data_IF_441179693240
#
_entry.id   IF_441179693240
#
_cell.length_a   1.000
_cell.length_b   1.000
_cell.length_c   1.000
_cell.angle_alpha   90.00
_cell.angle_beta   90.00
_cell.angle_gamma   90.00
#
_symmetry.space_group_name_H-M   'P 1'
#
loop_
_entity.id
_entity.type
_entity.pdbx_description
1 polymer ?
#
# COMPACT_ATOMS: atom_id res chain seq x y z
N UNK A 1 20.20 -2.93 -48.89
CA UNK A 1 21.09 -3.77 -47.73
C UNK A 1 21.59 -3.40 -46.64
N UNK A 2 22.33 -2.56 -46.85
CA UNK A 2 23.27 -1.98 -45.76
C UNK A 2 22.37 -0.95 -44.66
N UNK A 3 21.33 -0.12 -45.41
CA UNK A 3 20.69 0.28 -44.30
C UNK A 3 20.04 -0.14 -42.78
N UNK A 4 19.30 -1.96 -43.15
CA UNK A 4 18.21 -2.05 -42.66
C UNK A 4 19.23 -2.92 -41.33
N UNK A 5 20.65 -3.20 -41.10
CA UNK A 5 21.06 -3.88 -40.50
C UNK A 5 21.47 -2.16 -39.49
N UNK A 6 21.57 -1.37 -39.91
CA UNK A 6 22.24 -0.15 -39.09
C UNK A 6 20.96 -0.26 -38.08
N UNK A 7 19.15 0.16 -38.42
CA UNK A 7 18.68 0.14 -38.16
C UNK A 7 17.96 -1.07 -37.37
N UNK A 8 18.38 -2.48 -37.44
CA UNK A 8 18.35 -3.15 -36.28
C UNK A 8 19.35 -3.07 -35.29
N UNK A 9 20.73 -2.82 -35.68
CA UNK A 9 21.91 -2.66 -34.62
C UNK A 9 21.15 -1.32 -33.47
N UNK A 10 21.24 0.16 -33.74
CA UNK A 10 20.55 0.80 -33.26
C UNK A 10 19.05 0.23 -32.53
N UNK A 11 18.17 -0.26 -32.93
CA UNK A 11 17.28 -0.52 -31.53
C UNK A 11 17.49 -1.70 -31.44
N UNK A 12 18.97 -2.55 -30.98
CA UNK A 12 19.42 -3.36 -30.12
C UNK A 12 20.20 -2.79 -29.13
N UNK A 13 20.54 -1.70 -29.53
CA UNK A 13 21.33 -0.61 -28.21
C UNK A 13 19.97 0.15 -27.63
N UNK A 14 18.83 0.61 -28.08
CA UNK A 14 18.01 1.14 -27.66
C UNK A 14 17.37 0.00 -27.02
N UNK A 15 17.24 -1.19 -27.23
CA UNK A 15 16.39 -2.37 -26.08
C UNK A 15 17.12 -2.65 -24.66
N UNK A 16 18.78 -1.80 -25.07
CA UNK A 16 19.60 -1.92 -24.29
C UNK A 16 19.70 -0.73 -22.51
N UNK A 17 18.99 0.09 -22.86
CA UNK A 17 18.25 1.27 -21.92
C UNK A 17 17.37 -0.20 -20.68
N UNK A 18 17.38 -1.37 -20.56
CA UNK A 18 16.57 -2.03 -19.78
C UNK A 18 17.06 -1.90 -18.74
N UNK A 19 15.91 -1.61 -17.68
CA UNK A 19 16.37 -1.34 -16.59
C UNK A 19 17.23 0.18 -16.16
N UNK A 20 16.67 1.07 -15.29
CA UNK A 20 17.78 1.45 -15.00
C UNK A 20 19.49 1.04 -14.20
N UNK A 21 20.22 1.60 -14.38
CA UNK A 21 21.55 0.40 -13.91
C UNK A 21 21.28 0.35 -12.29
N UNK A 22 20.51 1.17 -12.13
CA UNK A 22 20.06 1.85 -10.19
C UNK A 22 19.14 0.66 -9.73
N UNK A 23 18.21 -0.37 -10.72
CA UNK A 23 17.45 -1.29 -9.88
C UNK A 23 18.72 -2.06 -9.42
N UNK A 24 18.02 -2.40 -7.84
CA UNK A 24 18.74 -3.16 -7.39
C UNK A 24 18.56 -4.65 -7.50
N UNK A 25 18.73 -5.45 -8.44
CA UNK A 25 18.52 -6.68 -8.38
C UNK A 25 18.79 -8.09 -7.24
N UNK A 26 18.07 -9.01 -7.10
CA UNK A 26 18.98 -9.75 -5.79
C UNK A 26 18.54 -10.95 -6.57
N UNK A 27 19.24 -12.08 -6.23
CA UNK A 27 19.77 -13.43 -7.01
C UNK A 27 18.67 -13.89 -5.72
N UNK A 28 17.58 -15.12 -6.06
CA UNK A 28 17.04 -15.84 -6.14
C UNK A 28 17.57 -17.07 -5.23
N UNK A 29 19.00 -17.05 -5.60
CA UNK A 29 19.94 -18.13 -4.64
C UNK A 29 20.56 -17.83 -3.84
N UNK A 30 20.62 -16.10 -3.75
CA UNK A 30 21.53 -15.17 -2.45
C UNK A 30 20.60 -16.00 -1.08
N UNK A 31 21.99 -16.60 -0.27
CA UNK A 31 21.76 -17.18 0.68
C UNK A 31 21.25 -15.92 1.59
N UNK A 32 21.53 -14.53 1.49
CA UNK A 32 21.24 -13.26 2.46
C UNK A 32 20.16 -12.47 1.48
N UNK A 33 19.33 -13.48 0.93
CA UNK A 33 18.62 -12.58 -0.32
C UNK A 33 17.40 -11.55 0.39
N UNK A 34 17.24 -11.88 1.75
CA UNK A 34 16.10 -10.61 2.23
C UNK A 34 17.49 -9.48 2.98
N UNK A 35 18.69 -9.50 2.99
CA UNK A 35 19.41 -8.02 3.04
C UNK A 35 19.41 -7.50 1.41
N UNK A 36 19.60 -8.06 0.85
CA UNK A 36 19.39 -7.41 -1.00
C UNK A 36 17.85 -7.26 -1.04
N UNK A 37 17.35 -7.43 -0.88
CA UNK A 37 15.55 -6.94 -0.69
C UNK A 37 15.49 -5.99 -0.06
N UNK A 38 15.95 -5.32 1.04
CA UNK A 38 16.48 -4.82 1.68
C UNK A 38 16.70 -3.71 1.90
N UNK A 39 17.91 -3.82 1.07
CA UNK A 39 18.65 -2.73 -0.14
C UNK A 39 17.93 -2.13 -1.08
N UNK A 40 17.67 -2.97 -1.90
CA UNK A 40 16.31 -2.68 -3.13
C UNK A 40 15.64 -1.73 -2.95
N UNK A 41 14.62 -2.42 -1.44
CA UNK A 41 13.30 -1.42 -1.39
C UNK A 41 13.92 0.04 -0.74
N UNK A 42 15.07 0.02 0.31
CA UNK A 42 15.36 1.20 0.43
C UNK A 42 16.08 2.36 -0.30
N UNK A 43 16.34 2.23 -1.61
CA UNK A 43 17.10 2.85 -2.68
C UNK A 43 15.61 3.06 -3.98
N UNK A 44 14.70 2.32 -3.55
CA UNK A 44 13.61 2.77 -4.53
C UNK A 44 12.11 3.29 -3.66
N UNK A 45 12.76 3.40 -2.40
CA UNK A 45 11.67 4.19 -1.59
C UNK A 45 11.02 5.51 -1.89
N UNK A 46 12.35 6.41 -2.60
CA UNK A 46 11.89 7.90 -2.95
C UNK A 46 11.16 7.51 -4.38
N UNK A 47 11.74 6.42 -5.14
CA UNK A 47 11.23 6.09 -6.40
C UNK A 47 9.30 5.64 -6.56
N UNK A 48 9.09 5.28 -5.43
CA UNK A 48 7.82 4.70 -5.21
C UNK A 48 7.05 5.82 -4.69
N UNK A 49 7.58 6.48 -3.64
CA UNK A 49 6.53 8.26 -3.23
C UNK A 49 6.63 8.96 -4.10
N UNK A 50 7.18 9.51 -5.34
CA UNK A 50 7.41 10.21 -6.57
C UNK A 50 6.33 9.05 -7.71
N UNK A 51 6.02 8.18 -7.74
CA UNK A 51 5.80 7.35 -9.15
C UNK A 51 6.46 7.39 -9.87
N UNK A 52 7.85 7.58 -10.24
CA UNK A 52 8.72 7.32 -11.18
C UNK A 52 9.72 6.79 -11.16
N UNK A 53 9.58 5.55 -11.33
CA UNK A 53 10.17 4.31 -11.58
C UNK A 53 11.31 4.59 -12.33
N UNK A 54 11.72 5.27 -13.74
CA UNK A 54 12.81 5.38 -14.40
C UNK A 54 11.92 6.47 -15.68
N UNK A 55 12.56 7.03 -16.61
CA UNK A 55 12.08 7.80 -17.46
C UNK A 55 11.37 7.52 -18.38
N UNK A 56 11.16 5.90 -18.66
CA UNK A 56 10.08 5.56 -19.86
C UNK A 56 9.14 4.78 -18.67
N UNK A 57 9.35 4.32 -17.40
CA UNK A 57 8.22 3.98 -16.30
C UNK A 57 7.54 4.61 -15.11
N UNK A 58 6.67 5.05 -15.68
CA UNK A 58 5.56 6.02 -14.06
C UNK A 58 4.46 5.10 -13.81
N UNK A 59 4.09 5.74 -13.08
CA UNK A 59 2.92 4.83 -11.63
C UNK A 59 2.36 5.93 -11.34
N UNK A 60 1.09 5.34 -10.50
CA UNK A 60 0.63 6.47 -9.65
C UNK A 60 1.01 6.60 -8.87
N UNK A 61 1.69 8.00 -8.05
CA UNK A 61 2.16 7.91 -7.10
C UNK A 61 1.62 7.35 -5.70
N UNK A 62 2.38 6.80 -4.79
CA UNK A 62 1.83 6.20 -3.55
C UNK A 62 1.94 7.04 -2.12
N UNK A 63 2.16 8.42 -2.16
CA UNK A 63 2.03 9.36 -1.69
C UNK A 63 1.16 10.94 -2.01
N UNK A 64 0.41 10.97 -1.72
CA UNK A 64 -0.40 10.27 -1.16
C UNK A 64 -1.41 9.35 -2.16
N UNK A 65 -1.30 7.99 -0.90
CA UNK A 65 -2.12 7.12 -2.04
C UNK A 65 -3.68 7.24 -2.23
N UNK A 66 -4.37 7.29 -2.89
CA UNK A 66 -5.52 7.18 -3.45
C UNK A 66 -6.43 6.14 -3.86
N UNK A 67 -7.37 5.84 -3.34
CA UNK A 67 -8.14 4.79 -3.50
C UNK A 67 -9.84 5.36 -3.66
N UNK A 68 -10.58 4.89 -4.56
CA UNK A 68 -12.03 5.37 -4.79
C UNK A 68 -12.85 5.13 -3.88
N UNK A 69 -12.97 3.74 -3.61
CA UNK A 69 -14.20 3.32 -2.73
C UNK A 69 -13.31 2.23 -2.10
N UNK A 70 -14.15 1.91 -0.94
CA UNK A 70 -14.22 0.50 0.05
C UNK A 70 -15.07 0.43 0.73
N UNK A 71 -15.89 -0.77 0.95
CA UNK A 71 -17.08 -1.16 1.40
C UNK A 71 -16.66 -2.01 2.38
N UNK A 72 -17.42 -1.99 3.89
CA UNK A 72 -17.22 -3.02 4.73
C UNK A 72 -19.00 -3.18 5.20
N UNK A 73 -18.87 -4.12 5.86
CA UNK A 73 -20.19 -5.21 6.73
C UNK A 73 -20.76 -5.83 5.57
N UNK A 74 -21.47 -7.35 5.92
CA UNK A 74 -21.90 -7.99 5.51
C UNK A 74 -23.37 -7.62 5.36
N UNK A 75 -24.21 -7.17 6.22
CA UNK A 75 -25.39 -6.73 6.24
C UNK A 75 -25.71 -5.42 5.83
N UNK A 76 -27.46 -4.74 5.11
CA UNK A 76 -27.30 -3.36 5.08
C UNK A 76 -27.04 -2.90 5.79
N UNK A 77 -27.38 -2.68 7.34
CA UNK A 77 -27.16 -2.01 8.50
C UNK A 77 -25.88 -2.28 9.37
N UNK A 78 -25.36 -2.85 9.16
CA UNK A 78 -23.44 -3.05 8.63
C UNK A 78 -22.60 -2.39 8.30
N UNK A 79 -23.31 -2.17 6.89
CA UNK A 79 -22.83 -1.69 5.45
C UNK A 79 -21.98 0.01 5.98
N UNK A 80 -20.73 -0.13 5.59
CA UNK A 80 -20.00 1.16 5.70
C UNK A 80 -19.16 1.55 4.41
N UNK A 81 -19.33 2.23 3.62
CA UNK A 81 -18.53 2.94 2.56
C UNK A 81 -17.67 3.85 2.86
N UNK A 82 -16.25 4.04 2.69
CA UNK A 82 -15.25 4.62 2.78
C UNK A 82 -15.22 5.06 0.70
N UNK A 83 -15.61 6.43 1.01
CA UNK A 83 -15.03 6.98 -0.54
C UNK A 83 -13.80 8.39 -0.52
N UNK A 84 -13.00 8.59 -1.84
CA UNK A 84 -12.05 9.65 -2.04
C UNK A 84 -11.32 8.73 -0.75
N UNK A 85 -10.36 7.86 -0.58
CA UNK A 85 -9.59 7.90 0.22
C UNK A 85 -8.34 8.24 -0.14
N UNK A 86 -7.82 9.34 0.76
CA UNK A 86 -6.45 9.50 0.96
C UNK A 86 -5.54 9.08 2.09
N UNK A 87 -4.81 8.43 1.53
CA UNK A 87 -3.31 7.85 2.72
C UNK A 87 -2.28 8.61 2.12
N UNK A 88 -1.48 9.70 3.32
CA UNK A 88 -0.41 9.43 3.25
C UNK A 88 0.56 9.17 4.52
N UNK A 89 1.55 9.61 4.27
CA UNK A 89 3.08 9.03 5.01
C UNK A 89 3.38 7.76 4.68
N UNK A 90 2.36 6.61 4.38
CA UNK A 90 2.29 5.62 4.38
C UNK A 90 3.87 5.13 3.30
N UNK A 91 4.54 6.29 2.50
CA UNK A 91 5.87 5.80 1.97
C UNK A 91 6.87 6.25 3.25
N UNK A 92 6.82 6.98 4.30
CA UNK A 92 7.54 7.63 5.18
C UNK A 92 7.97 6.01 6.05
N UNK A 93 7.87 5.17 5.38
CA UNK A 93 8.43 3.72 6.67
C UNK A 93 9.75 3.65 7.01
N UNK A 94 10.40 3.30 8.12
CA UNK A 94 11.61 2.72 8.40
C UNK A 94 11.55 1.22 8.41
N UNK A 95 12.50 0.59 7.01
CA UNK A 95 12.22 -0.59 7.21
C UNK A 95 13.82 -1.19 8.23
N UNK A 96 12.88 -2.58 9.16
CA UNK A 96 13.61 -2.69 10.07
C UNK A 96 14.19 -4.06 9.78
N UNK A 97 13.67 -4.95 9.37
CA UNK A 97 14.15 -6.45 9.03
C UNK A 97 13.67 -6.98 7.42
N UNK A 98 14.22 -7.10 6.56
CA UNK A 98 13.41 -8.25 5.64
C UNK A 98 13.75 -9.41 5.13
N UNK A 99 13.21 -10.81 5.97
CA UNK A 99 13.11 -12.56 5.73
C UNK A 99 12.64 -12.25 4.69
N UNK A 100 13.63 -13.44 4.02
CA UNK A 100 13.03 -13.55 2.29
C UNK A 100 13.72 -14.86 1.92
N UNK A 101 12.83 -15.83 1.61
CA UNK A 101 13.42 -16.99 0.60
C UNK A 101 12.29 -17.55 -0.73
N UNK A 102 13.10 -18.18 -1.28
CA UNK A 102 12.10 -18.68 -2.58
C UNK A 102 13.04 -19.87 -2.86
N UNK A 103 11.71 -20.65 -2.85
CA UNK A 103 11.27 -21.96 -3.41
C UNK A 103 10.05 -22.18 -3.86
N UNK A 104 10.19 -23.09 -4.81
CA UNK A 104 9.59 -23.91 -5.71
C UNK A 104 8.25 -22.87 -6.31
N UNK A 105 9.15 -21.78 -7.41
CA UNK A 105 8.40 -20.94 -8.05
C UNK A 105 7.85 -19.49 -7.12
N UNK A 106 7.76 -19.88 -5.72
CA UNK A 106 7.54 -19.19 -4.87
C UNK A 106 8.27 -17.94 -4.30
N UNK A 107 8.45 -16.55 -4.15
CA UNK A 107 9.35 -15.79 -3.19
C UNK A 107 8.17 -15.76 -1.77
N UNK A 108 8.72 -15.48 -0.62
CA UNK A 108 8.04 -15.31 0.80
C UNK A 108 8.56 -14.03 1.04
N UNK A 109 8.10 -13.27 1.72
CA UNK A 109 8.43 -12.08 1.96
C UNK A 109 8.05 -11.50 3.21
N UNK A 110 9.02 -11.50 4.73
CA UNK A 110 8.25 -11.18 5.26
C UNK A 110 8.84 -9.79 6.19
N UNK A 111 8.60 -8.72 5.56
CA UNK A 111 8.52 -7.18 6.39
C UNK A 111 8.48 -6.70 7.49
N UNK A 112 9.64 -6.56 8.45
CA UNK A 112 9.41 -5.22 9.60
C UNK A 112 9.73 -4.07 9.35
N UNK A 113 8.23 -3.55 9.63
CA UNK A 113 8.22 -1.78 9.03
C UNK A 113 7.59 -1.56 10.54
N UNK A 114 8.12 0.01 10.30
CA UNK A 114 7.70 0.71 11.68
C UNK A 114 7.27 2.13 10.47
N UNK A 115 6.35 3.10 11.02
CA UNK A 115 6.06 4.02 10.59
C UNK A 115 5.37 5.29 11.40
N UNK A 116 5.96 6.32 12.03
CA UNK A 116 5.69 7.28 12.43
C UNK A 116 4.74 8.24 13.03
N UNK A 117 4.29 8.44 11.47
CA UNK A 117 2.51 8.79 10.86
C UNK A 117 2.05 8.64 9.87
N UNK A 118 0.90 8.40 9.71
CA UNK A 118 0.25 7.99 8.36
C UNK A 118 -1.28 8.87 8.97
N UNK A 119 -1.74 9.47 7.78
CA UNK A 119 -2.84 10.47 7.42
C UNK A 119 -3.53 10.26 6.94
N UNK A 120 -5.00 9.32 6.96
CA UNK A 120 -6.24 9.24 6.23
C UNK A 120 -7.00 10.49 6.27
N UNK A 121 -7.46 10.60 5.13
CA UNK A 121 -8.70 11.77 4.92
C UNK A 121 -9.35 10.67 4.03
N UNK A 122 -10.22 10.79 4.38
CA UNK A 122 -11.79 9.99 3.60
C UNK A 122 -13.61 10.38 3.72
N UNK A 123 -14.29 10.09 2.73
CA UNK A 123 -15.64 10.45 3.19
C UNK A 123 -16.16 9.07 3.41
N UNK A 124 -17.00 8.75 4.25
CA UNK A 124 -17.79 7.92 4.79
C UNK A 124 -19.08 7.71 4.22
N UNK A 125 -19.68 6.94 3.87
CA UNK A 125 -21.66 6.58 4.28
C UNK A 125 -21.69 5.48 5.07
N UNK A 126 -22.18 5.63 6.36
CA UNK A 126 -22.95 4.61 6.90
C UNK A 126 -24.19 4.73 7.49
N UNK A 127 -25.02 3.97 6.71
CA UNK A 127 -26.40 4.48 7.12
C UNK A 127 -27.15 3.99 7.83
N UNK A 128 -26.68 3.26 9.28
CA UNK A 128 -27.13 2.95 10.42
C UNK A 128 -26.70 3.72 11.47
N UNK A 129 -25.77 4.74 11.06
CA UNK A 129 -25.46 6.10 11.93
C UNK A 129 -26.90 7.47 11.66
N UNK A 130 -27.87 7.06 12.67
CA UNK A 130 -28.62 8.00 12.76
C UNK A 130 -29.06 9.53 12.46
N UNK A 131 -27.70 10.05 12.90
CA UNK A 131 -27.61 11.61 13.70
C UNK A 131 -26.80 11.97 12.13
N UNK A 132 -26.11 11.10 11.65
CA UNK A 132 -24.61 11.67 10.88
C UNK A 132 -24.32 10.18 9.37
N UNK A 133 -25.53 9.62 8.77
CA UNK A 133 -25.13 8.71 7.73
C UNK A 133 -24.12 8.98 6.53
N UNK A 134 -23.77 10.21 6.53
CA UNK A 134 -22.62 10.75 5.73
C UNK A 134 -21.73 11.56 5.80
N UNK A 135 -20.25 11.86 5.66
CA UNK A 135 -19.55 12.85 6.78
C UNK A 135 -17.67 12.60 5.70
N UNK A 136 -17.59 13.34 6.47
CA UNK A 136 -15.71 13.30 6.15
C UNK A 136 -15.19 12.74 7.28
N UNK A 137 -14.25 11.32 7.45
CA UNK A 137 -13.29 11.57 8.75
C UNK A 137 -11.99 11.97 8.28
N UNK A 138 -10.76 12.03 9.07
CA UNK A 138 -9.56 12.33 9.20
C UNK A 138 -9.36 11.61 10.14
N UNK A 139 -7.89 10.96 9.84
CA UNK A 139 -7.54 10.08 11.07
C UNK A 139 -5.85 10.34 10.70
N UNK A 140 -4.85 10.39 12.19
CA UNK A 140 -3.76 10.26 12.22
C UNK A 140 -3.75 8.87 13.19
N UNK A 141 -2.47 8.12 12.39
CA UNK A 141 -2.32 6.79 13.01
C UNK A 141 -0.29 7.18 13.30
N UNK A 142 -0.27 6.75 14.31
CA UNK A 142 1.06 7.16 14.92
C UNK A 142 1.91 5.82 15.94
N UNK A 143 3.42 6.04 15.43
CA UNK A 143 3.67 4.82 16.02
C UNK A 143 3.34 3.61 15.47
N UNK A 144 3.62 3.94 14.31
CA UNK A 144 2.25 2.19 13.73
C UNK A 144 4.03 1.30 13.51
N UNK A 145 3.69 0.05 13.93
CA UNK A 145 4.67 -0.94 13.59
C UNK A 145 4.31 -2.43 13.25
N UNK A 146 3.87 -2.99 12.04
CA UNK A 146 3.63 -3.64 11.20
C UNK A 146 4.79 -4.37 10.78
N UNK A 147 4.12 -5.78 10.74
CA UNK A 147 5.16 -6.97 10.19
C UNK A 147 4.00 -7.99 8.99
N UNK A 148 4.57 -8.27 7.72
CA UNK A 148 3.79 -8.91 7.08
C UNK A 148 4.26 -10.10 6.88
N UNK A 149 3.69 -11.27 5.82
CA UNK A 149 3.67 -12.38 5.43
C UNK A 149 2.95 -12.30 4.21
N UNK A 150 4.26 -12.17 3.27
CA UNK A 150 3.67 -12.39 1.58
C UNK A 150 4.23 -13.36 0.74
N UNK A 151 3.13 -14.15 -0.10
CA UNK A 151 3.50 -15.17 -0.87
C UNK A 151 3.34 -14.72 -2.15
N UNK A 152 4.88 -14.33 -2.93
CA UNK A 152 4.74 -14.00 -4.68
C UNK A 152 4.87 -15.14 -5.09
N UNK A 153 4.18 -15.48 -6.16
CA UNK A 153 3.97 -16.23 -7.25
C UNK A 153 4.96 -15.31 -8.68
N UNK A 154 5.85 -15.96 -9.50
CA UNK A 154 6.13 -15.82 -10.20
C UNK A 154 5.46 -16.69 -11.58
N UNK A 155 5.65 -15.79 -12.58
CA UNK A 155 5.13 -16.86 -13.67
C UNK A 155 4.93 -15.77 -14.91
N UNK A 156 5.35 -16.87 -16.01
CA UNK A 156 5.82 -16.36 -18.15
C UNK A 156 4.59 -15.78 -18.58
N UNK A 157 4.65 -14.46 -19.10
CA UNK A 157 4.19 -13.28 -19.70
C UNK A 157 4.66 -13.10 -20.86
N UNK A 158 4.02 -13.43 -22.00
CA UNK A 158 5.22 -12.60 -23.18
C UNK A 158 6.45 -12.99 -23.47
N UNK A 159 6.59 -13.85 -22.86
CA UNK A 159 8.38 -14.54 -22.62
C UNK A 159 8.86 -13.30 -21.61
N UNK A 160 8.66 -12.82 -21.14
CA UNK A 160 9.29 -12.20 -19.86
C UNK A 160 8.55 -12.99 -18.48
N UNK A 161 9.49 -12.79 -17.26
CA UNK A 161 9.09 -13.27 -16.05
C UNK A 161 7.97 -12.26 -15.24
N UNK A 162 7.14 -11.87 -14.19
CA UNK A 162 6.51 -11.47 -13.73
C UNK A 162 6.30 -11.62 -12.24
N UNK A 163 5.55 -11.08 -11.67
CA UNK A 163 5.51 -11.47 -9.99
C UNK A 163 3.82 -11.19 -9.78
N UNK A 164 3.60 -12.38 -8.78
CA UNK A 164 2.00 -11.29 -8.29
C UNK A 164 2.25 -12.00 -7.37
N UNK A 165 1.83 -10.80 -6.12
CA UNK A 165 1.00 -11.70 -4.88
C UNK A 165 -0.11 -12.01 -4.78
N UNK A 166 0.16 -13.18 -4.41
CA UNK A 166 -1.27 -14.46 -4.80
C UNK A 166 -1.77 -14.39 -2.54
N UNK A 167 -0.91 -13.85 -1.77
CA UNK A 167 -1.05 -13.92 -0.26
C UNK A 167 -0.50 -12.88 0.20
N UNK A 168 -0.67 -11.82 1.28
CA UNK A 168 -0.24 -11.26 2.25
C UNK A 168 -1.08 -11.22 3.33
N UNK A 169 -0.46 -10.81 4.59
CA UNK A 169 -0.98 -10.84 5.99
C UNK A 169 -0.27 -9.89 6.57
N UNK A 170 -1.04 -8.56 7.21
CA UNK A 170 -0.69 -7.55 7.76
C UNK A 170 -0.45 -7.64 9.11
N UNK A 171 0.33 -7.48 10.02
CA UNK A 171 -0.19 -8.06 11.55
C UNK A 171 0.62 -6.87 12.36
N UNK A 172 -0.17 -5.81 12.84
CA UNK A 172 -0.04 -4.49 13.44
C UNK A 172 0.64 -4.79 14.82
N UNK A 173 1.70 -4.72 15.15
CA UNK A 173 1.96 -4.92 16.43
C UNK A 173 1.97 -3.62 17.60
N UNK A 174 2.14 -2.47 16.77
CA UNK A 174 1.53 -1.50 17.54
C UNK A 174 0.81 -0.07 16.58
N UNK A 175 -0.64 0.53 17.39
CA UNK A 175 -0.85 0.92 16.38
C UNK A 175 -0.91 2.23 17.35
N UNK A 176 -1.08 3.55 17.19
CA UNK A 176 -1.46 4.76 18.40
C UNK A 176 -2.79 5.79 17.20
N UNK A 177 -3.81 5.61 18.15
CA UNK A 177 -4.63 6.81 17.74
C UNK A 177 -3.90 8.32 18.00
N UNK A 178 -3.55 9.25 17.16
CA UNK A 178 -3.03 10.62 17.09
C UNK A 178 -4.71 11.12 16.85
N UNK A 179 -5.22 11.90 15.97
CA UNK A 179 -6.26 13.10 15.89
C UNK A 179 -7.02 12.60 15.19
N UNK A 180 -8.23 12.29 15.33
CA UNK A 180 -9.85 11.35 14.72
C UNK A 180 -10.81 12.71 14.54
N UNK A 181 -11.17 13.21 13.63
CA UNK A 181 -12.07 13.75 13.20
C UNK A 181 -13.25 13.85 12.90
N UNK A 182 -14.44 13.78 12.54
CA UNK A 182 -15.48 13.66 11.83
C UNK A 182 -16.34 15.16 11.42
N UNK A 183 -16.51 15.07 10.44
CA UNK A 183 -16.78 16.22 9.91
C UNK A 183 -18.41 15.96 9.34
N UNK A 184 -19.46 16.16 10.14
CA UNK A 184 -20.88 15.83 9.78
C UNK A 184 -21.43 16.90 9.31
N UNK A 185 -22.49 17.17 8.29
CA UNK A 185 -22.83 18.16 7.84
C UNK A 185 -23.78 18.28 8.89
N UNK A 186 -23.70 18.72 10.04
CA UNK A 186 -25.03 19.46 11.06
C UNK A 186 -25.95 20.60 10.35
N UNK A 187 -27.55 20.04 10.31
CA UNK A 187 -28.80 20.98 9.97
C UNK A 187 -29.39 21.07 11.61
N UNK A 188 -29.28 22.52 12.17
CA UNK A 188 -30.00 22.23 13.04
C UNK A 188 -29.05 22.19 14.23
N UNK A 189 -29.85 22.91 15.50
CA UNK A 189 -29.11 22.75 17.18
C UNK A 189 -28.58 21.77 17.53
N UNK A 190 -30.05 20.76 18.01
CA UNK A 190 -29.52 19.27 17.98
C UNK A 190 -28.55 18.20 17.70
N UNK A 191 -28.42 18.88 15.89
CA UNK A 191 -27.42 18.15 15.37
C UNK A 191 -26.09 18.81 15.77
N UNK A 192 -26.32 19.55 16.06
CA UNK A 192 -24.58 20.60 16.20
C UNK A 192 -23.90 19.82 17.64
N UNK A 193 -25.32 19.41 18.46
CA UNK A 193 -24.92 19.25 20.21
C UNK A 193 -24.41 17.83 19.60
N UNK A 194 -24.92 16.69 18.78
CA UNK A 194 -24.63 15.81 19.01
C UNK A 194 -23.28 15.26 18.33
N UNK A 195 -22.92 16.42 17.38
CA UNK A 195 -21.57 16.59 16.92
C UNK A 195 -20.29 16.78 17.73
N UNK A 196 -20.83 17.51 18.63
CA UNK A 196 -19.67 18.03 19.82
C UNK A 196 -19.88 16.66 20.53
N UNK A 197 -20.83 15.98 20.94
CA UNK A 197 -20.48 15.11 21.71
C UNK A 197 -19.71 13.75 20.76
N UNK A 198 -20.19 13.84 19.54
CA UNK A 198 -19.30 12.34 19.21
C UNK A 198 -18.53 12.97 18.73
N UNK A 199 -17.52 14.33 18.48
CA UNK A 199 -16.06 14.49 18.55
C UNK A 199 -15.38 14.46 19.49
N UNK A 200 -16.21 14.95 21.02
CA UNK A 200 -15.63 14.78 22.02
C UNK A 200 -15.29 13.06 23.08
N UNK A 201 -16.15 12.55 22.37
CA UNK A 201 -16.32 10.95 22.53
C UNK A 201 -15.42 10.23 21.39
N UNK A 202 -15.22 10.31 20.34
CA UNK A 202 -14.31 10.27 19.47
C UNK A 202 -12.62 10.52 20.04
N UNK A 203 -12.59 11.84 20.56
CA UNK A 203 -11.42 12.42 21.05
C UNK A 203 -11.27 11.42 21.93
N UNK A 204 -11.74 11.22 22.93
CA UNK A 204 -11.73 10.55 24.53
C UNK A 204 -11.13 9.12 24.28
N UNK A 205 -11.99 8.04 23.37
CA UNK A 205 -12.26 7.28 22.97
C UNK A 205 -11.30 6.91 22.04
N UNK A 206 -10.44 7.65 21.04
CA UNK A 206 -10.20 7.24 19.70
C UNK A 206 -9.35 6.06 19.42
N UNK A 207 -8.04 5.72 20.62
CA UNK A 207 -7.79 4.69 21.11
C UNK A 207 -8.14 3.31 20.51
N UNK A 208 -9.25 3.10 21.63
CA UNK A 208 -10.52 2.10 21.37
C UNK A 208 -11.13 1.79 20.48
N UNK A 209 -11.67 2.80 19.50
CA UNK A 209 -12.05 3.25 18.30
C UNK A 209 -11.38 2.96 17.19
N UNK A 210 -10.04 3.06 17.20
CA UNK A 210 -8.57 2.34 16.04
C UNK A 210 -8.87 1.19 16.42
N UNK A 211 -8.40 0.76 17.43
CA UNK A 211 -8.70 -0.79 17.59
C UNK A 211 -9.58 -1.86 17.06
N UNK A 212 -10.74 -1.09 17.27
CA UNK A 212 -12.16 -2.06 17.04
C UNK A 212 -12.12 -2.16 15.83
N UNK A 213 -11.90 -0.91 14.93
CA UNK A 213 -11.90 -0.60 13.52
C UNK A 213 -10.88 -1.49 12.51
N UNK A 214 -9.55 -1.57 12.87
CA UNK A 214 -8.35 -1.97 12.40
C UNK A 214 -9.34 -3.89 12.60
N UNK A 215 -9.08 -4.60 13.54
CA UNK A 215 -9.56 -5.55 14.05
C UNK A 215 -11.13 -5.68 12.63
N UNK A 216 -12.08 -5.13 12.67
CA UNK A 216 -12.96 -5.02 11.89
C UNK A 216 -12.36 -5.23 10.47
N UNK A 217 -11.78 -4.40 10.16
CA UNK A 217 -11.04 -4.44 8.33
C UNK A 217 -9.71 -5.04 8.10
N UNK A 218 -9.34 -5.72 9.23
CA UNK A 218 -7.87 -6.55 9.13
C UNK A 218 -7.48 -7.23 7.51
N UNK A 219 -9.08 -8.13 7.45
CA UNK A 219 -8.46 -9.17 6.27
C UNK A 219 -8.76 -8.08 5.00
N UNK A 220 -9.91 -6.96 5.10
CA UNK A 220 -9.86 -6.12 3.64
C UNK A 220 -8.52 -5.29 3.54
N UNK A 221 -8.01 -5.18 4.71
CA UNK A 221 -6.51 -4.23 4.95
C UNK A 221 -5.54 -5.17 3.98
N UNK A 222 -5.61 -6.26 4.37
CA UNK A 222 -4.58 -7.35 3.58
C UNK A 222 -5.44 -7.56 2.09
N UNK A 223 -6.16 -7.46 1.72
CA UNK A 223 -6.89 -6.95 0.21
C UNK A 223 -6.44 -6.33 -0.55
N UNK A 224 -6.78 -5.01 0.09
CA UNK A 224 -6.24 -4.05 -0.14
C UNK A 224 -5.07 -4.10 -0.71
N UNK A 225 -3.97 -3.77 0.19
CA UNK A 225 -2.61 -4.19 0.25
C UNK A 225 -2.03 -4.81 -0.81
N UNK A 226 -2.75 -6.51 -1.11
CA UNK A 226 -2.30 -7.53 -2.47
C UNK A 226 -2.83 -6.35 -3.82
N UNK A 227 -3.68 -5.57 -3.42
CA UNK A 227 -4.53 -5.41 -4.89
C UNK A 227 -3.78 -4.08 -5.09
N UNK A 228 -2.93 -3.35 -4.18
CA UNK A 228 -2.33 -2.24 -4.90
C UNK A 228 -0.77 -2.34 -5.25
N UNK A 229 0.11 -3.35 -4.11
CA UNK A 229 1.13 -4.28 -4.79
C UNK A 229 0.86 -4.64 -6.36
N UNK A 230 -0.30 -5.46 -6.30
CA UNK A 230 -0.36 -6.04 -7.71
C UNK A 230 0.13 -5.05 -9.07
N UNK A 231 -1.26 -3.65 -8.72
CA UNK A 231 -1.26 -3.08 -9.97
C UNK A 231 -0.08 -2.27 -9.88
N UNK A 232 0.85 -2.07 -9.08
CA UNK A 232 2.06 -1.58 -8.77
C UNK A 232 3.17 -2.80 -9.81
N UNK A 233 3.27 -3.39 -9.48
CA UNK A 233 3.99 -4.87 -10.39
C UNK A 233 3.47 -5.22 -11.50
N UNK A 234 2.30 -5.23 -11.63
CA UNK A 234 1.91 -5.59 -13.21
C UNK A 234 2.64 -5.94 -13.88
N UNK A 235 2.89 -4.10 -14.22
CA UNK A 235 3.96 -4.49 -15.68
C UNK A 235 5.30 -4.38 -15.43
N UNK A 236 5.86 -4.35 -14.19
CA UNK A 236 7.41 -4.74 -13.82
C UNK A 236 8.04 -5.90 -14.15
N UNK A 237 8.89 -6.35 -14.88
CA UNK A 237 9.29 -7.35 -14.75
C UNK A 237 9.66 -7.81 -13.48
N UNK A 238 9.45 -8.83 -13.43
CA UNK A 238 10.61 -9.45 -11.80
C UNK A 238 11.98 -9.90 -12.03
N UNK A 239 12.43 -9.69 -13.11
CA UNK A 239 13.98 -9.75 -12.96
C UNK A 239 14.72 -8.62 -12.44
N UNK A 240 14.08 -7.97 -13.27
CA UNK A 240 13.96 -6.21 -12.34
C UNK A 240 14.93 -5.61 -10.85
N UNK A 241 13.70 -6.84 -10.27
CA UNK A 241 14.01 -6.79 -8.75
C UNK A 241 14.48 -8.39 -8.27
N UNK A 242 14.38 -8.87 -9.23
CA UNK A 242 14.80 -10.56 -8.89
C UNK A 242 15.19 -11.43 -9.20
N UNK A 243 16.35 -11.58 -10.11
CA UNK A 243 17.18 -12.42 -10.82
C UNK A 243 17.33 -13.88 -10.39
N UNK A 244 17.68 -14.63 -11.63
CA UNK A 244 18.04 -16.23 -11.38
C UNK A 244 19.25 -16.18 -10.15
#
# INVERSE_FOLDING_TARGET
MKKIFIFFATCFYLIIAVAPDDFPSCSRRDPNLGKCIYNSIYKLKPLFASGKLSPELTIDPLDPFYLPSVTFGRTPISKVTFSDIYIIGATNFNLKEIKAHYENGYLKVMPRVEIDRIDVKTKYYFPAFPIAPVGHVQISLLNVKVHGDARVRLYQRNGKEYAKVEQAKLMFDKIRAGNLKFSVPFRGEKMRDAGFFINSFIKYFSEPVVKVLYRLLEKRIDQVHIDVVNEFIKNVPATYFLSE
#
